data_IF_631889715274
#
_entry.id   IF_631889715274
#
_cell.length_a   1.000
_cell.length_b   1.000
_cell.length_c   1.000
_cell.angle_alpha   90.00
_cell.angle_beta   90.00
_cell.angle_gamma   90.00
#
_symmetry.space_group_name_H-M   'P 1'
#
loop_
_entity.id
_entity.type
_entity.pdbx_description
1 polymer ?
#
# COMPACT_ATOMS: atom_id res chain seq x y z
N UNK A 1 -3.36 9.86 7.73
CA UNK A 1 -3.85 8.45 7.84
C UNK A 1 -5.41 8.62 8.33
N UNK A 2 -5.56 9.84 8.81
CA UNK A 2 -7.48 10.11 9.30
C UNK A 2 -8.32 9.98 8.40
N UNK A 3 -7.83 10.64 7.37
CA UNK A 3 -8.82 10.79 6.28
C UNK A 3 -8.82 9.62 5.32
N UNK A 4 -8.09 8.52 5.49
CA UNK A 4 -8.31 7.48 4.88
C UNK A 4 -9.54 6.79 4.73
N UNK A 5 -10.02 6.39 6.01
CA UNK A 5 -11.51 5.49 6.29
C UNK A 5 -12.56 6.22 5.57
N UNK A 6 -12.68 8.10 5.62
CA UNK A 6 -13.30 8.87 5.25
C UNK A 6 -13.30 8.94 4.04
N UNK A 7 -12.61 9.05 2.42
CA UNK A 7 -12.14 8.92 1.27
C UNK A 7 -12.52 7.78 0.49
N UNK A 8 -11.46 6.38 1.06
CA UNK A 8 -12.00 5.31 0.28
C UNK A 8 -12.92 4.40 0.19
N UNK A 9 -13.70 4.44 1.08
CA UNK A 9 -15.29 3.56 1.02
C UNK A 9 -16.31 4.59 0.34
N UNK A 10 -16.49 5.75 0.55
CA UNK A 10 -17.11 6.10 -0.83
C UNK A 10 -16.39 6.11 -2.54
N UNK A 11 -15.44 6.18 -2.34
CA UNK A 11 -14.85 5.94 -3.83
C UNK A 11 -14.76 4.94 -4.56
N UNK A 12 -14.60 3.81 -3.10
CA UNK A 12 -14.50 2.25 -3.60
C UNK A 12 -15.82 1.93 -3.89
N UNK A 13 -16.84 1.82 -3.47
CA UNK A 13 -17.79 1.88 -3.83
C UNK A 13 -18.60 2.57 -5.30
N UNK A 14 -18.22 3.98 -5.16
CA UNK A 14 -18.75 4.50 -6.35
C UNK A 14 -17.93 4.35 -7.97
N UNK A 15 -17.07 3.70 -7.79
CA UNK A 15 -16.10 3.06 -9.31
C UNK A 15 -16.47 1.86 -9.05
N UNK A 16 -17.08 0.67 -7.79
CA UNK A 16 -17.03 -0.40 -7.94
C UNK A 16 -18.28 -1.17 -8.02
N UNK A 17 -18.56 -1.58 -9.21
CA UNK A 17 -20.07 -2.23 -9.06
C UNK A 17 -20.48 -3.55 -7.86
N UNK A 18 -21.38 -3.27 -7.78
CA UNK A 18 -21.95 -4.78 -6.45
C UNK A 18 -21.07 -6.18 -7.31
N UNK A 19 -21.30 -6.52 -8.59
CA UNK A 19 -21.15 -7.44 -8.93
C UNK A 19 -19.31 -8.25 -8.84
N UNK A 20 -18.79 -6.59 -8.91
CA UNK A 20 -17.21 -6.79 -8.56
C UNK A 20 -16.60 -7.00 -7.18
N UNK A 21 -17.64 -5.98 -6.48
CA UNK A 21 -17.60 -6.26 -5.20
C UNK A 21 -17.95 -7.85 -4.58
N UNK A 22 -18.57 -8.71 -4.84
CA UNK A 22 -18.98 -9.99 -4.66
C UNK A 22 -17.68 -11.05 -4.96
N UNK A 23 -16.78 -10.90 -6.14
CA UNK A 23 -15.55 -11.72 -6.51
C UNK A 23 -15.19 -12.16 -5.28
N UNK A 24 -14.72 -13.23 -5.03
CA UNK A 24 -14.39 -13.81 -3.80
C UNK A 24 -13.19 -14.61 -4.42
N UNK A 25 -11.83 -14.34 -3.78
CA UNK A 25 -10.40 -14.48 -4.40
C UNK A 25 -10.43 -15.92 -3.70
N UNK A 26 -10.30 -16.95 -4.47
CA UNK A 26 -10.13 -17.98 -4.21
C UNK A 26 -8.84 -18.56 -3.95
N UNK A 27 -8.01 -18.74 -2.74
CA UNK A 27 -6.87 -18.82 -1.79
C UNK A 27 -5.92 -19.93 -2.71
N UNK A 28 -5.69 -20.25 -3.46
CA UNK A 28 -5.15 -21.22 -3.62
C UNK A 28 -3.89 -21.27 -3.55
N UNK A 29 -3.05 -22.11 -2.44
CA UNK A 29 -1.25 -21.53 -1.88
C UNK A 29 -0.52 -22.92 -3.14
N UNK A 30 -0.30 -22.09 -4.27
CA UNK A 30 0.56 -22.63 -4.69
C UNK A 30 1.93 -22.97 -4.69
N UNK A 31 2.67 -24.23 -4.31
CA UNK A 31 4.06 -24.07 -3.35
C UNK A 31 5.16 -23.75 -4.23
N UNK A 32 5.60 -22.50 -4.06
CA UNK A 32 6.86 -21.73 -4.86
C UNK A 32 7.85 -22.02 -4.28
N UNK A 33 8.47 -22.36 -5.18
CA UNK A 33 9.92 -22.97 -4.88
C UNK A 33 10.81 -21.92 -4.04
N UNK A 34 11.73 -22.19 -2.89
CA UNK A 34 12.22 -21.41 -1.77
C UNK A 34 13.24 -20.70 -2.59
N UNK A 35 14.41 -20.76 -3.87
CA UNK A 35 14.89 -20.13 -5.07
C UNK A 35 14.15 -19.18 -5.75
N UNK A 36 12.83 -19.19 -5.88
CA UNK A 36 11.88 -17.93 -6.86
C UNK A 36 11.69 -17.21 -5.66
N UNK A 37 11.14 -17.42 -4.36
CA UNK A 37 11.21 -16.34 -3.64
C UNK A 37 12.45 -16.08 -3.12
N UNK A 38 13.35 -16.41 -2.89
CA UNK A 38 14.41 -15.43 -2.67
C UNK A 38 15.11 -14.61 -4.15
N UNK A 39 14.95 -15.05 -4.59
CA UNK A 39 15.47 -14.46 -6.18
C UNK A 39 14.60 -13.26 -6.31
N UNK A 40 13.27 -13.33 -6.20
CA UNK A 40 12.53 -12.34 -6.77
C UNK A 40 12.91 -10.62 -6.19
N UNK A 41 12.37 -10.46 -4.90
CA UNK A 41 13.31 -9.36 -4.44
C UNK A 41 14.65 -9.19 -4.89
N UNK A 42 15.23 -9.77 -5.59
CA UNK A 42 16.80 -9.45 -6.07
C UNK A 42 16.41 -9.21 -7.55
N UNK A 43 15.88 -9.37 -8.04
CA UNK A 43 15.57 -8.86 -9.14
C UNK A 43 14.61 -8.19 -9.90
N UNK A 44 13.75 -7.89 -8.60
CA UNK A 44 12.59 -6.51 -8.58
C UNK A 44 13.81 -5.08 -8.02
N UNK A 45 14.48 -5.26 -7.30
CA UNK A 45 15.55 -4.48 -6.95
C UNK A 45 16.56 -4.22 -7.87
N UNK A 46 17.26 -4.76 -8.87
CA UNK A 46 17.50 -4.68 -9.83
C UNK A 46 16.97 -3.62 -11.20
N UNK A 47 15.57 -4.36 -11.36
CA UNK A 47 14.85 -3.83 -11.95
C UNK A 47 14.78 -2.40 -12.22
N UNK A 48 13.94 -2.05 -10.52
CA UNK A 48 13.88 -0.65 -10.00
C UNK A 48 15.09 -0.15 -10.62
N UNK A 49 16.11 -0.26 -10.09
CA UNK A 49 17.46 0.46 -9.99
C UNK A 49 17.92 1.25 -11.27
N UNK A 50 17.49 0.12 -12.07
CA UNK A 50 17.60 0.50 -13.66
C UNK A 50 16.91 1.40 -14.36
N UNK A 51 15.33 0.98 -13.97
CA UNK A 51 13.94 1.95 -14.71
C UNK A 51 13.22 2.72 -13.96
N UNK A 52 13.56 3.09 -12.52
CA UNK A 52 13.05 4.15 -11.74
C UNK A 52 14.24 4.09 -10.59
N UNK A 53 15.03 5.03 -10.92
CA UNK A 53 16.01 5.55 -9.74
C UNK A 53 15.88 6.14 -8.49
N UNK A 54 14.84 6.86 -8.65
CA UNK A 54 14.27 7.53 -8.09
C UNK A 54 13.72 6.94 -6.81
N UNK A 55 13.11 5.48 -7.27
CA UNK A 55 12.43 4.72 -6.34
C UNK A 55 13.24 3.63 -5.86
N UNK A 56 13.82 3.60 -6.44
CA UNK A 56 15.24 2.47 -6.06
C UNK A 56 14.89 2.01 -4.57
N UNK A 57 15.61 3.09 -3.88
CA UNK A 57 15.65 3.00 -2.50
C UNK A 57 14.74 2.68 -1.56
N UNK A 58 13.66 3.28 -1.75
CA UNK A 58 12.54 2.45 -1.03
C UNK A 58 12.15 1.47 -1.40
N UNK A 59 12.23 0.94 -3.13
CA UNK A 59 11.76 -0.64 -3.13
C UNK A 59 12.64 -1.69 -2.71
N UNK A 60 14.57 -0.92 -2.58
CA UNK A 60 15.47 -1.69 -2.32
C UNK A 60 15.30 -2.18 -0.68
N UNK A 61 14.98 -1.46 0.17
CA UNK A 61 14.12 -1.64 1.48
C UNK A 61 13.54 -2.43 1.73
N UNK A 62 12.19 -2.22 0.96
CA UNK A 62 11.11 -2.96 0.96
C UNK A 62 11.54 -4.54 0.64
N UNK A 63 12.26 -4.91 -0.75
CA UNK A 63 13.00 -6.27 -1.15
C UNK A 63 14.43 -6.67 -0.22
N UNK A 64 14.76 -5.74 0.67
CA UNK A 64 15.86 -6.29 1.38
C UNK A 64 14.81 -6.49 3.01
N UNK A 65 14.24 -6.22 3.37
CA UNK A 65 12.57 -6.59 4.15
C UNK A 65 12.45 -8.04 3.88
N UNK A 66 11.93 -8.17 2.82
CA UNK A 66 11.10 -9.35 2.19
C UNK A 66 12.19 -10.49 2.25
N UNK A 67 13.31 -10.30 1.71
CA UNK A 67 14.71 -11.06 1.60
C UNK A 67 14.93 -11.35 3.01
N UNK A 68 15.05 -10.52 3.69
CA UNK A 68 15.38 -11.25 5.35
C UNK A 68 14.43 -12.21 6.02
N UNK A 69 13.09 -12.13 5.75
CA UNK A 69 12.00 -12.56 5.67
C UNK A 69 11.88 -14.07 5.08
N UNK A 70 11.80 -14.15 4.17
CA UNK A 70 12.29 -15.24 3.33
C UNK A 70 13.02 -16.39 3.08
N UNK A 71 14.60 -15.63 3.61
CA UNK A 71 15.31 -16.19 3.89
C UNK A 71 15.76 -17.77 4.62
N UNK A 72 14.66 -17.29 5.60
CA UNK A 72 15.13 -18.12 7.34
C UNK A 72 16.09 -18.10 8.08
N UNK A 73 17.15 -17.01 7.77
CA UNK A 73 18.55 -17.13 8.13
C UNK A 73 18.70 -15.92 9.35
N UNK A 74 18.15 -14.75 8.65
CA UNK A 74 18.21 -14.36 9.39
C UNK A 74 16.84 -13.57 10.27
N UNK A 75 16.24 -14.49 11.14
CA UNK A 75 15.04 -14.32 11.66
C UNK A 75 15.22 -13.45 12.59
N UNK A 76 15.98 -13.53 13.50
CA UNK A 76 16.27 -12.54 14.63
C UNK A 76 16.26 -10.88 14.47
N UNK A 77 17.26 -10.65 13.43
CA UNK A 77 17.12 -9.41 12.60
C UNK A 77 16.24 -8.91 11.72
N UNK A 78 14.94 -9.83 11.11
CA UNK A 78 13.90 -9.67 10.56
C UNK A 78 12.84 -9.41 11.82
N UNK A 79 12.76 -10.02 12.68
CA UNK A 79 12.13 -9.29 14.00
C UNK A 79 12.40 -7.98 14.62
N UNK A 80 13.81 -7.77 14.61
CA UNK A 80 14.02 -6.48 15.14
C UNK A 80 13.79 -5.26 14.46
N UNK A 81 13.74 -5.77 13.20
CA UNK A 81 13.55 -4.95 11.98
C UNK A 81 11.98 -4.13 11.63
N UNK A 82 11.18 -5.05 12.03
CA UNK A 82 10.22 -4.94 11.70
C UNK A 82 9.34 -4.57 13.54
N UNK A 83 9.75 -4.54 14.44
CA UNK A 83 9.61 -4.10 15.41
C UNK A 83 10.03 -3.04 16.26
N UNK A 84 11.36 -3.57 16.70
CA UNK A 84 12.35 -2.48 17.14
C UNK A 84 12.61 -1.30 16.37
N UNK A 85 12.86 -1.29 15.04
CA UNK A 85 13.88 -0.21 14.30
C UNK A 85 12.23 0.30 13.85
N UNK A 86 11.51 0.06 13.34
CA UNK A 86 10.25 0.21 13.17
C UNK A 86 9.50 1.09 13.81
N UNK A 87 9.41 0.72 15.50
CA UNK A 87 8.71 1.61 16.63
C UNK A 87 9.81 3.21 16.81
N UNK A 88 11.08 2.77 17.11
CA UNK A 88 11.75 3.89 16.99
C UNK A 88 12.09 5.04 15.79
N UNK A 89 11.49 4.36 14.62
CA UNK A 89 11.90 4.81 13.44
C UNK A 89 10.71 5.76 13.67
N UNK A 90 9.35 5.31 13.51
CA UNK A 90 8.01 5.88 14.04
C UNK A 90 7.81 7.13 14.89
N UNK A 91 8.54 6.47 15.83
CA UNK A 91 8.88 7.91 17.52
C UNK A 91 9.54 9.12 16.73
N UNK A 92 10.32 8.56 16.13
CA UNK A 92 11.57 9.76 15.60
C UNK A 92 11.10 10.56 14.64
N UNK A 93 10.11 10.34 13.64
CA UNK A 93 9.12 10.47 12.94
C UNK A 93 7.88 11.34 13.28
N UNK A 94 7.43 11.41 14.54
CA UNK A 94 6.10 11.76 14.93
C UNK A 94 7.50 12.64 15.65
N UNK A 95 8.37 12.92 16.22
CA UNK A 95 8.89 14.42 17.04
C UNK A 95 9.41 15.08 16.09
N UNK A 96 9.66 14.67 14.78
CA UNK A 96 10.41 15.55 13.75
C UNK A 96 9.15 16.24 13.17
N UNK A 97 8.39 15.55 12.82
CA UNK A 97 6.84 16.17 11.97
C UNK A 97 5.94 17.00 13.06
N UNK A 98 6.23 16.37 14.31
CA UNK A 98 5.05 17.54 15.67
C UNK A 98 6.11 18.83 15.63
N UNK A 99 7.24 18.41 15.99
CA UNK A 99 8.33 20.00 15.99
C UNK A 99 8.28 20.58 14.54
N UNK A 100 7.68 20.40 13.56
CA UNK A 100 7.66 21.39 12.12
C UNK A 100 5.93 22.01 12.33
N UNK A 101 5.28 21.60 13.01
CA UNK A 101 4.05 21.93 13.06
C UNK A 101 3.95 23.18 14.14
N UNK A 102 4.49 24.12 13.40
CA UNK A 102 4.03 25.60 14.08
C UNK A 102 3.01 25.84 13.70
N UNK A 103 2.13 26.86 15.20
CA UNK A 103 0.79 27.77 14.08
C UNK A 103 0.83 28.47 12.92
N UNK A 104 1.48 29.21 13.01
CA UNK A 104 1.76 30.24 11.89
C UNK A 104 2.45 29.22 10.32
N UNK A 105 2.87 28.22 10.79
CA UNK A 105 3.72 28.06 9.92
C UNK A 105 1.99 26.82 8.66
N UNK A 106 1.77 26.20 9.96
CA UNK A 106 0.62 25.31 9.55
C UNK A 106 -0.62 25.91 8.66
N UNK A 107 -1.30 26.72 9.55
CA UNK A 107 -2.49 28.15 8.77
C UNK A 107 -1.54 29.04 7.45
N UNK A 108 -0.33 28.83 7.42
CA UNK A 108 0.07 29.40 5.93
C UNK A 108 -0.95 29.20 5.15
N UNK A 109 -1.11 29.87 3.46
CA UNK A 109 -2.29 29.77 2.85
C UNK A 109 -1.25 28.44 1.82
N UNK A 110 -0.03 28.47 2.10
CA UNK A 110 0.99 27.72 1.20
C UNK A 110 0.77 26.28 2.03
N UNK A 111 0.54 26.09 3.02
CA UNK A 111 0.23 24.68 3.48
C UNK A 111 -1.51 24.21 3.60
N UNK A 112 -1.56 25.28 3.58
CA UNK A 112 -3.34 24.98 3.21
C UNK A 112 -3.69 24.38 1.73
N UNK A 113 -2.50 24.94 1.00
CA UNK A 113 -2.45 24.32 -0.82
C UNK A 113 -2.10 22.90 -0.59
N UNK A 114 -1.01 22.91 -0.14
CA UNK A 114 -0.33 21.88 -0.15
C UNK A 114 -1.62 20.33 0.63
N UNK A 115 -1.51 21.02 1.62
CA UNK A 115 -2.66 19.72 2.24
C UNK A 115 -4.14 19.59 1.07
N UNK A 116 -4.84 20.24 0.51
CA UNK A 116 -6.19 20.16 -0.45
C UNK A 116 -5.16 19.40 -2.10
N UNK A 117 -4.23 19.77 -2.31
CA UNK A 117 -3.69 18.96 -3.42
C UNK A 117 -3.03 17.88 -2.68
N UNK A 118 -2.47 17.14 -2.02
CA UNK A 118 -2.52 16.47 -1.23
C UNK A 118 -4.20 15.08 -1.26
N UNK A 119 -4.76 15.90 -0.87
CA UNK A 119 -6.24 15.62 -0.32
C UNK A 119 -6.70 14.60 -2.21
N UNK A 120 -6.57 15.60 -3.06
CA UNK A 120 -6.87 15.44 -4.17
C UNK A 120 -6.08 14.65 -4.92
N UNK A 121 -4.77 14.48 -5.00
CA UNK A 121 -4.23 13.68 -5.16
C UNK A 121 -4.40 11.71 -4.58
N UNK A 122 -4.64 11.90 -3.46
CA UNK A 122 -4.93 10.63 -2.83
C UNK A 122 -6.20 10.15 -3.12
N UNK A 123 -7.31 11.25 -3.32
CA UNK A 123 -8.42 10.51 -4.04
C UNK A 123 -7.92 10.15 -5.46
N UNK A 124 -7.45 10.80 -6.42
CA UNK A 124 -6.76 10.43 -7.66
C UNK A 124 -5.41 8.85 -7.28
N UNK A 125 -5.18 8.75 -6.58
CA UNK A 125 -4.44 7.77 -6.35
C UNK A 125 -5.36 6.80 -6.22
N UNK A 126 -6.61 6.42 -5.24
CA UNK A 126 -7.34 5.68 -5.46
C UNK A 126 -8.09 5.26 -6.28
N UNK A 127 -8.59 6.08 -7.18
CA UNK A 127 -9.68 5.64 -8.56
C UNK A 127 -8.65 5.15 -9.44
N UNK A 128 -7.27 5.51 -9.53
CA UNK A 128 -6.03 4.98 -10.48
C UNK A 128 -6.11 3.42 -10.12
N UNK A 129 -5.81 3.32 -8.74
CA UNK A 129 -5.79 1.91 -8.40
C UNK A 129 -6.59 0.83 -8.21
N UNK A 130 -7.98 1.55 -8.37
CA UNK A 130 -9.22 0.66 -8.62
C UNK A 130 -9.44 0.80 -10.26
N UNK A 131 -9.33 1.69 -11.12
CA UNK A 131 -9.26 1.51 -12.28
C UNK A 131 -8.37 0.55 -12.66
N UNK A 132 -6.87 0.18 -12.10
CA UNK A 132 -5.95 -0.63 -12.49
C UNK A 132 -6.19 -2.03 -12.56
N UNK A 133 -6.91 -2.19 -10.92
CA UNK A 133 -7.60 -3.63 -10.18
C UNK A 133 -8.61 -3.93 -11.16
N UNK A 134 -9.62 -2.86 -11.95
CA UNK A 134 -10.65 -3.02 -12.57
C UNK A 134 -9.64 -4.06 -14.27
N UNK A 135 -8.74 -3.44 -14.55
CA UNK A 135 -8.43 -3.86 -15.65
C UNK A 135 -7.65 -5.10 -15.31
N UNK A 136 -7.03 -5.59 -14.34
CA UNK A 136 -6.37 -6.44 -13.83
C UNK A 136 -7.58 -7.60 -13.31
N UNK A 137 -8.75 -7.18 -13.41
CA UNK A 137 -10.12 -8.02 -13.06
C UNK A 137 -10.59 -8.73 -14.48
N UNK A 138 -10.33 -7.89 -15.16
CA UNK A 138 -10.98 -7.98 -16.66
C UNK A 138 -10.05 -8.98 -17.39
N UNK A 139 -8.63 -8.85 -17.28
CA UNK A 139 -7.28 -9.66 -18.01
C UNK A 139 -7.55 -10.58 -17.59
N UNK A 140 -7.75 -11.07 -16.01
CA UNK A 140 -7.79 -11.96 -15.41
C UNK A 140 -9.09 -13.51 -15.38
N UNK A 141 -9.81 -12.47 -16.58
CA UNK A 141 -11.38 -13.63 -16.36
C UNK A 141 -12.33 -12.93 -15.27
N UNK A 142 -12.36 -12.43 -14.61
CA UNK A 142 -12.90 -11.53 -13.17
C UNK A 142 -12.64 -12.73 -12.15
N UNK A 143 -11.27 -12.93 -11.82
CA UNK A 143 -10.93 -13.71 -10.96
C UNK A 143 -10.17 -13.34 -10.05
N UNK A 144 -10.10 -11.72 -9.87
CA UNK A 144 -9.42 -11.24 -9.17
C UNK A 144 -10.15 -9.87 -8.89
N UNK A 145 -10.35 -9.30 -7.64
CA UNK A 145 -11.63 -7.92 -7.55
C UNK A 145 -11.09 -6.99 -7.56
N UNK A 146 -11.50 -5.96 -7.94
CA UNK A 146 -10.90 -4.70 -8.50
C UNK A 146 -10.67 -3.91 -6.99
N UNK A 147 -10.77 -4.13 -5.65
CA UNK A 147 -10.50 -3.64 -4.67
C UNK A 147 -9.10 -3.92 -4.44
N UNK A 148 -8.58 -4.73 -4.90
CA UNK A 148 -7.21 -5.28 -4.57
C UNK A 148 -6.27 -3.97 -4.64
N UNK A 149 -6.60 -3.03 -6.47
CA UNK A 149 -6.10 -2.20 -6.59
C UNK A 149 -5.75 -1.06 -6.08
N UNK A 150 -7.12 -0.78 -5.26
CA UNK A 150 -7.34 0.70 -4.01
C UNK A 150 -6.62 0.11 -3.03
N UNK A 151 -6.35 -1.34 -2.30
CA UNK A 151 -6.05 -2.22 -1.60
C UNK A 151 -4.11 -1.58 -1.42
N UNK A 152 -3.68 -1.83 -2.95
CA UNK A 152 -2.67 -1.64 -3.13
C UNK A 152 -1.36 -0.07 -3.03
N UNK A 153 -2.44 1.21 -2.80
CA UNK A 153 -2.22 2.73 -2.92
C UNK A 153 -1.05 2.64 -1.79
N UNK A 154 -0.96 3.91 -1.63
CA UNK A 154 0.30 4.30 -0.52
C UNK A 154 0.00 3.98 0.94
N UNK A 155 -1.58 3.99 1.78
CA UNK A 155 -1.86 4.05 2.84
C UNK A 155 -2.20 1.99 3.23
N UNK A 156 -1.26 1.43 2.21
CA UNK A 156 -1.47 -0.46 1.96
C UNK A 156 -2.37 -0.96 3.36
N UNK A 157 -1.40 -0.60 4.78
CA UNK A 157 -2.00 -1.28 5.99
C UNK A 157 -4.08 -1.15 6.15
N UNK A 158 -4.05 0.28 5.54
CA UNK A 158 -5.51 0.70 6.72
C UNK A 158 -6.27 0.95 5.44
N UNK A 159 -5.58 1.08 3.98
CA UNK A 159 -6.32 0.73 2.44
C UNK A 159 -7.23 -0.85 2.27
N UNK A 160 -5.89 -1.58 2.80
CA UNK A 160 -6.56 -3.10 2.46
C UNK A 160 -7.52 -3.76 3.59
N UNK A 161 -7.56 -3.32 5.08
CA UNK A 161 -8.48 -3.21 6.01
C UNK A 161 -9.84 -2.85 5.71
N UNK A 162 -10.11 -1.35 4.68
CA UNK A 162 -10.69 -0.74 4.41
C UNK A 162 -11.51 -1.64 3.19
N UNK A 163 -10.38 -1.99 2.36
CA UNK A 163 -10.97 -2.92 0.87
C UNK A 163 -11.74 -4.00 1.41
N UNK A 164 -11.23 -4.88 2.55
CA UNK A 164 -11.80 -6.19 3.21
C UNK A 164 -13.16 -5.73 3.97
N UNK A 165 -13.02 -4.37 4.35
CA UNK A 165 -14.55 -4.44 5.04
C UNK A 165 -15.88 -3.75 4.43
N UNK A 166 -15.32 -2.98 3.08
CA UNK A 166 -16.14 -2.50 2.57
C UNK A 166 -16.75 -4.03 0.97
N UNK A 167 -15.65 -5.08 1.28
CA UNK A 167 -16.39 -6.35 0.42
C UNK A 167 -17.08 -7.19 1.00
N UNK A 168 -16.82 -6.96 2.69
CA UNK A 168 -18.22 -7.94 3.42
C UNK A 168 -18.80 -7.05 3.77
N UNK A 169 -18.95 -5.52 3.96
CA UNK A 169 -20.16 -5.28 3.88
C UNK A 169 -21.34 -5.28 2.84
N UNK A 170 -21.01 -5.79 1.41
CA UNK A 170 -22.02 -5.87 1.07
C UNK A 170 -22.45 -7.68 -0.07
N UNK A 171 -21.56 -8.78 1.17
CA UNK A 171 -21.90 -9.85 0.92
C UNK A 171 -22.93 -10.57 1.78
N UNK A 172 -23.21 -9.40 3.04
CA UNK A 172 -24.76 -9.47 3.41
C UNK A 172 -25.68 -9.12 2.92
#
# INVERSE_FOLDING_TARGET
>A
MSLVPIIQPPLMRLFTTKAELMIRMEYTPRPVAKTTVILFPIIVTVLAGIFLPDAAPLIATLMLGNLMRESGVVEGLSHTAKEAITNTATLFLGLVIGSTMQGDAFLSVGTLKVLLLGLVAFALDTIGGLLFGKLVCVLSGRKINPLVGAAAISAFPMSGRLAQKVALEDDN
#
